data_IF_781731037053
#
_entry.id   IF_781731037053
#
_cell.length_a   1.000
_cell.length_b   1.000
_cell.length_c   1.000
_cell.angle_alpha   90.00
_cell.angle_beta   90.00
_cell.angle_gamma   90.00
#
_symmetry.space_group_name_H-M   'P 1'
#
loop_
_entity.id
_entity.type
_entity.pdbx_description
1 polymer ?
#
# COMPACT_ATOMS: atom_id res chain seq x y z
N UNK A 1 2.25 -13.75 3.44
CA UNK A 1 2.25 -15.62 2.57
C UNK A 1 2.76 -16.08 3.43
N UNK A 2 3.72 -16.06 4.71
CA UNK A 2 3.70 -17.04 5.78
C UNK A 2 2.59 -17.23 6.82
N UNK A 3 1.96 -16.56 6.87
CA UNK A 3 0.37 -16.08 7.72
C UNK A 3 -0.36 -17.50 6.37
N UNK A 4 -0.34 -16.97 5.20
CA UNK A 4 -1.10 -17.61 4.24
C UNK A 4 -0.75 -19.36 4.32
N UNK A 5 0.60 -19.42 4.26
CA UNK A 5 0.75 -20.98 4.85
C UNK A 5 0.65 -21.51 6.01
N UNK A 6 0.35 -20.68 6.79
CA UNK A 6 -0.11 -21.11 7.99
C UNK A 6 -1.07 -21.57 7.98
N UNK A 7 -2.19 -20.61 7.58
CA UNK A 7 -3.00 -20.74 7.66
C UNK A 7 -4.43 -21.89 6.11
N UNK A 8 -3.22 -22.76 5.73
CA UNK A 8 -3.62 -23.57 4.36
C UNK A 8 -4.36 -22.67 3.68
N UNK A 9 -4.15 -21.24 3.05
CA UNK A 9 -4.98 -20.64 2.33
C UNK A 9 -4.41 -20.26 1.18
N UNK A 10 -5.00 -20.38 0.31
CA UNK A 10 -5.00 -20.55 -1.24
C UNK A 10 -4.36 -19.05 -1.83
N UNK A 11 -4.69 -17.85 -0.87
CA UNK A 11 -3.89 -16.66 -1.29
C UNK A 11 -4.73 -15.77 -0.12
N UNK A 12 -3.18 -15.23 -0.06
CA UNK A 12 -3.18 -13.52 0.60
C UNK A 12 -4.67 -12.83 0.36
N UNK A 13 -4.80 -13.14 -1.24
CA UNK A 13 -5.70 -11.54 -2.33
C UNK A 13 -7.03 -12.45 -1.37
N UNK A 14 -7.60 -13.55 -0.81
CA UNK A 14 -8.70 -13.71 -0.73
C UNK A 14 -9.51 -12.85 0.31
N UNK A 15 -9.64 -11.84 -0.03
CA UNK A 15 -11.05 -11.09 0.79
C UNK A 15 -12.28 -10.75 0.33
N UNK A 16 -12.43 -11.90 0.64
CA UNK A 16 -14.33 -12.43 0.30
C UNK A 16 -15.32 -11.55 1.17
N UNK A 17 -14.26 -11.04 3.08
CA UNK A 17 -14.67 -10.96 3.60
C UNK A 17 -14.53 -9.47 4.41
N UNK A 18 -13.83 -8.42 2.73
CA UNK A 18 -13.29 -7.77 3.65
C UNK A 18 -14.97 -6.42 3.67
N UNK A 19 -14.94 -5.85 5.09
CA UNK A 19 -16.04 -4.66 5.24
C UNK A 19 -15.91 -3.65 4.25
N UNK A 20 -14.59 -3.18 3.70
CA UNK A 20 -14.78 -1.79 3.40
C UNK A 20 -14.76 -2.24 1.36
N UNK A 21 -15.10 -1.10 0.65
CA UNK A 21 -15.76 -1.20 -0.42
C UNK A 21 -14.52 -0.96 -1.42
N UNK A 22 -13.68 -0.23 -0.67
CA UNK A 22 -12.29 0.21 -1.29
C UNK A 22 -11.13 -1.15 -1.67
N UNK A 23 -11.29 -1.78 -0.56
CA UNK A 23 -10.35 -2.87 -0.27
C UNK A 23 -10.44 -4.28 -1.42
N UNK A 24 -12.27 -4.47 -1.37
CA UNK A 24 -13.09 -4.94 -2.52
C UNK A 24 -12.36 -4.50 -3.80
N UNK A 25 -12.82 -3.25 -4.00
CA UNK A 25 -12.30 -2.67 -5.33
C UNK A 25 -10.60 -3.00 -5.67
N UNK A 26 -10.09 -3.06 -5.08
CA UNK A 26 -8.71 -3.06 -5.08
C UNK A 26 -8.15 -4.25 -5.13
N UNK A 27 -9.07 -5.26 -4.47
CA UNK A 27 -8.71 -6.89 -5.37
C UNK A 27 -9.40 -7.45 -6.11
N UNK A 28 -10.64 -6.75 -6.63
CA UNK A 28 -11.59 -7.35 -7.97
C UNK A 28 -11.39 -6.71 -8.84
N UNK A 29 -10.79 -5.53 -9.14
CA UNK A 29 -10.92 -4.67 -10.06
C UNK A 29 -9.39 -4.73 -10.34
N UNK A 30 -8.32 -5.29 -11.49
CA UNK A 30 -6.83 -5.50 -11.50
C UNK A 30 -6.35 -3.91 -12.56
N UNK A 31 -7.33 -3.40 -13.22
CA UNK A 31 -6.69 -2.29 -13.61
C UNK A 31 -6.72 -1.30 -12.83
N UNK A 32 -7.21 -1.26 -11.38
CA UNK A 32 -7.65 -0.48 -10.56
C UNK A 32 -6.39 -0.73 -9.10
N UNK A 33 -6.19 -1.95 -9.05
CA UNK A 33 -4.35 -2.18 -8.65
C UNK A 33 -3.45 -1.66 -9.28
N UNK A 34 -3.56 -2.04 -10.79
CA UNK A 34 -1.75 -1.84 -11.36
C UNK A 34 -1.91 -0.16 -11.44
N UNK A 35 -3.47 0.67 -11.40
CA UNK A 35 -2.83 2.04 -10.68
C UNK A 35 -2.48 2.30 -9.83
N UNK A 36 -2.93 1.34 -8.67
CA UNK A 36 -2.12 2.09 -6.90
C UNK A 36 -0.84 1.53 -7.04
N UNK A 37 0.24 0.49 -8.15
CA UNK A 37 0.99 0.06 -8.04
C UNK A 37 1.67 1.46 -8.30
N UNK A 38 1.52 1.51 -9.87
CA UNK A 38 2.02 2.19 -10.69
C UNK A 38 2.69 3.98 -10.16
N UNK A 39 1.05 4.73 -9.70
CA UNK A 39 1.19 5.19 -9.02
C UNK A 39 2.38 5.53 -7.50
N UNK A 40 1.94 4.35 -7.00
CA UNK A 40 3.04 4.51 -6.19
C UNK A 40 4.52 4.27 -6.50
N UNK A 41 5.23 3.90 -7.87
CA UNK A 41 6.38 4.13 -8.21
C UNK A 41 6.71 5.63 -8.85
N UNK A 42 5.32 5.86 -9.64
CA UNK A 42 5.66 7.56 -10.13
C UNK A 42 5.69 8.66 -9.23
N UNK A 43 4.77 8.18 -8.30
CA UNK A 43 5.17 9.15 -7.00
C UNK A 43 6.53 9.16 -6.89
N UNK A 44 7.17 8.08 -6.43
CA UNK A 44 8.52 8.42 -5.79
C UNK A 44 9.69 8.62 -7.18
N UNK A 45 9.52 8.21 -8.11
CA UNK A 45 10.33 9.21 -8.94
C UNK A 45 10.21 10.71 -8.80
N UNK A 46 9.11 11.05 -8.96
CA UNK A 46 8.44 12.71 -9.16
C UNK A 46 9.30 13.19 -7.72
N UNK A 47 9.22 12.65 -7.00
CA UNK A 47 10.05 13.04 -5.38
C UNK A 47 10.93 12.98 -5.90
N UNK A 48 11.54 12.21 -6.20
CA UNK A 48 13.08 12.15 -6.27
C UNK A 48 14.14 12.76 -7.04
N UNK A 49 13.24 13.45 -8.30
CA UNK A 49 13.77 14.16 -9.54
C UNK A 49 13.51 15.86 -8.74
N UNK A 50 12.16 16.10 -7.78
CA UNK A 50 11.93 16.94 -7.37
C UNK A 50 12.99 17.20 -6.31
N UNK A 51 13.70 16.44 -5.21
CA UNK A 51 14.42 16.54 -4.52
C UNK A 51 15.72 17.03 -4.60
N UNK A 52 16.34 17.97 -6.07
CA UNK A 52 17.23 18.35 -6.04
C UNK A 52 18.37 19.00 -5.32
N UNK A 53 18.73 18.24 -4.69
CA UNK A 53 20.39 18.54 -3.48
C UNK A 53 19.74 18.70 -2.11
N UNK A 54 18.69 18.86 -1.81
CA UNK A 54 17.83 19.11 -0.11
C UNK A 54 17.44 17.61 0.09
N UNK A 55 18.26 16.74 0.43
CA UNK A 55 17.64 15.32 0.82
C UNK A 55 17.79 15.27 2.00
N UNK A 56 18.29 15.76 2.93
CA UNK A 56 17.81 16.05 4.58
C UNK A 56 16.34 16.12 4.89
N UNK A 57 15.77 16.40 4.25
CA UNK A 57 14.44 17.05 4.99
C UNK A 57 13.22 16.72 4.15
N UNK A 58 12.28 15.83 4.06
CA UNK A 58 11.19 15.04 3.48
C UNK A 58 10.38 16.69 3.13
N UNK A 59 9.71 16.98 4.27
CA UNK A 59 9.18 17.89 4.12
C UNK A 59 9.20 19.18 3.17
N UNK A 60 10.26 19.62 3.14
CA UNK A 60 11.04 20.77 2.56
C UNK A 60 10.80 20.22 0.99
N UNK A 61 11.08 18.85 0.63
CA UNK A 61 10.81 18.72 -0.59
C UNK A 61 9.88 18.46 -1.03
N UNK A 62 8.75 18.21 0.11
CA UNK A 62 7.01 18.11 -0.33
C UNK A 62 6.46 19.53 -0.61
N UNK A 63 6.86 20.68 0.12
CA UNK A 63 6.56 22.09 0.53
C UNK A 63 7.05 22.26 -0.77
N UNK A 64 8.25 22.44 -1.18
CA UNK A 64 9.24 22.47 -2.62
C UNK A 64 8.29 22.32 -4.14
N UNK A 65 7.50 20.90 -4.21
CA UNK A 65 6.93 20.24 -5.09
C UNK A 65 5.35 20.70 -5.13
N UNK A 66 4.98 20.97 -3.58
CA UNK A 66 3.73 21.86 -3.82
C UNK A 66 3.85 23.34 -4.31
N UNK A 67 4.63 24.28 -4.20
CA UNK A 67 5.07 25.50 -4.65
C UNK A 67 5.32 25.64 -6.19
N UNK A 68 6.27 24.80 -6.87
CA UNK A 68 6.40 23.88 -8.50
C UNK A 68 5.16 23.86 -8.87
N UNK A 69 4.41 24.73 -9.66
CA UNK A 69 3.39 24.64 -10.00
C UNK A 69 4.13 23.59 -11.65
N UNK A 70 4.65 22.71 -11.75
CA UNK A 70 5.23 22.04 -12.72
C UNK A 70 4.62 20.68 -13.48
N UNK A 71 4.57 20.33 -14.79
CA UNK A 71 4.12 19.29 -15.34
C UNK A 71 4.15 17.92 -14.23
N UNK A 72 5.32 17.85 -13.55
CA UNK A 72 6.01 16.82 -12.72
C UNK A 72 4.70 16.93 -11.53
N UNK A 73 4.78 18.31 -10.55
CA UNK A 73 3.89 18.42 -9.73
C UNK A 73 2.36 17.62 -10.25
N UNK A 74 1.81 17.80 -11.48
CA UNK A 74 0.75 17.93 -11.59
C UNK A 74 0.68 15.66 -11.38
N UNK A 75 1.53 15.48 -12.23
CA UNK A 75 1.67 13.86 -12.36
C UNK A 75 1.98 13.37 -11.02
N UNK A 76 2.72 13.88 -10.04
CA UNK A 76 2.51 13.81 -8.91
C UNK A 76 1.29 13.59 -8.01
N UNK A 77 0.76 14.94 -7.79
CA UNK A 77 -0.87 15.08 -7.50
C UNK A 77 -1.89 14.01 -7.89
N UNK A 78 -1.57 13.50 -9.33
CA UNK A 78 -2.56 12.39 -9.87
C UNK A 78 -2.17 10.85 -9.35
N UNK A 79 -0.90 10.82 -9.05
CA UNK A 79 -0.02 9.68 -8.27
C UNK A 79 -0.18 9.26 -6.64
N UNK A 80 -0.64 10.83 -6.02
CA UNK A 80 -0.83 10.40 -4.74
C UNK A 80 -1.86 9.99 -4.29
N UNK A 81 -3.31 9.38 -4.64
CA UNK A 81 -4.17 8.60 -4.40
C UNK A 81 -4.09 6.75 -4.67
N UNK A 82 -2.94 7.25 -5.30
CA UNK A 82 -2.65 5.44 -6.12
C UNK A 82 -2.07 5.07 -4.71
N UNK A 83 -0.53 6.11 -4.83
CA UNK A 83 0.09 5.49 -3.22
C UNK A 83 -0.42 5.57 -1.86
N UNK A 84 -1.26 6.39 -1.70
CA UNK A 84 -2.15 6.51 -0.42
C UNK A 84 -2.89 5.32 -0.05
N UNK A 85 -3.81 5.02 -0.98
CA UNK A 85 -4.68 3.26 -1.14
C UNK A 85 -3.43 2.15 -0.93
N UNK A 86 -2.31 2.02 -1.52
CA UNK A 86 -1.54 1.41 -1.51
C UNK A 86 -0.65 1.12 -0.30
N UNK A 87 -0.34 2.10 0.35
CA UNK A 87 0.03 2.04 1.56
C UNK A 87 -1.13 1.59 2.68
N UNK A 88 -2.69 2.19 2.98
CA UNK A 88 -3.45 1.91 3.16
C UNK A 88 -3.25 0.03 3.64
N UNK A 89 -3.50 -0.63 2.15
CA UNK A 89 -3.75 -1.77 2.09
C UNK A 89 -2.64 -2.85 2.42
N UNK A 90 -1.53 -2.34 2.41
CA UNK A 90 0.06 -2.79 3.10
C UNK A 90 -0.33 -2.73 4.44
N UNK A 91 -0.95 -2.15 5.14
CA UNK A 91 -1.18 -2.04 6.58
C UNK A 91 -1.95 -2.92 7.02
N UNK A 92 -3.08 -2.71 6.31
CA UNK A 92 -4.14 -4.01 6.79
C UNK A 92 -3.59 -5.29 6.19
N UNK A 93 -2.67 -5.71 5.29
CA UNK A 93 -2.30 -7.10 5.15
C UNK A 93 -1.18 -6.92 6.52
N UNK A 94 -0.55 -6.33 6.67
CA UNK A 94 0.48 -6.48 8.02
C UNK A 94 -0.21 -7.07 9.63
N UNK A 95 -1.69 -6.27 9.36
CA UNK A 95 -2.25 -6.76 10.42
C UNK A 95 -3.15 -7.89 10.46
N UNK A 96 -3.40 -7.86 8.91
CA UNK A 96 -4.20 -9.54 8.85
C UNK A 96 -3.28 -11.02 9.13
N UNK A 97 -2.11 -10.60 9.05
CA UNK A 97 -1.16 -11.78 8.58
C UNK A 97 -0.36 -11.99 10.17
N UNK A 98 -0.48 -10.69 10.89
CA UNK A 98 -0.18 -10.71 12.34
C UNK A 98 -1.71 -11.67 12.96
N UNK A 99 -2.88 -11.40 12.73
CA UNK A 99 -4.24 -12.16 13.55
C UNK A 99 -4.13 -13.32 13.37
N UNK A 100 -3.45 -13.73 11.69
CA UNK A 100 -3.71 -14.98 11.48
C UNK A 100 -2.64 -15.81 12.01
N UNK A 101 -1.53 -15.32 12.49
CA UNK A 101 -0.29 -15.88 13.16
C UNK A 101 -0.57 -16.39 14.22
N UNK A 102 -1.58 -15.63 15.61
CA UNK A 102 -1.75 -15.55 16.68
C UNK A 102 -2.82 -16.55 16.61
N UNK A 103 -3.57 -16.54 15.55
CA UNK A 103 -4.45 -17.69 15.61
C UNK A 103 -4.42 -18.74 15.65
N UNK A 104 -3.14 -19.14 14.48
CA UNK A 104 -2.61 -20.50 14.44
C UNK A 104 -2.08 -20.79 15.49
N UNK A 105 -1.34 -19.84 16.44
CA UNK A 105 -0.13 -19.89 18.00
C UNK A 105 -1.52 -20.50 18.80
N UNK A 106 -2.85 -19.89 19.07
CA UNK A 106 -3.59 -20.01 20.35
C UNK A 106 -4.20 -21.77 19.50
N UNK A 107 -4.46 -22.07 18.29
CA UNK A 107 -5.32 -23.26 18.01
C UNK A 107 -3.84 -24.48 18.42
N UNK A 108 -2.77 -24.11 18.20
CA UNK A 108 -1.68 -25.07 18.05
C UNK A 108 -1.43 -25.06 19.70
N UNK A 109 -1.95 -24.44 20.59
CA UNK A 109 -1.87 -23.99 21.95
C UNK A 109 -2.51 -24.94 22.63
N UNK A 110 -3.71 -25.06 22.14
CA UNK A 110 -4.78 -25.80 22.61
C UNK A 110 -5.45 -27.33 21.91
N UNK A 111 -4.39 -27.66 21.04
CA UNK A 111 -4.72 -29.14 20.85
C UNK A 111 -3.13 -29.88 21.32
N UNK A 112 -2.46 -28.80 22.49
CA UNK A 112 -1.80 -30.02 23.07
C UNK A 112 -2.05 -30.02 24.32
#
# INVERSE_FOLDING_TARGET
MYSTFLASKTSHKDVADSKSRLFRAYYQYRLFMGYCCVGTEVLYLVLYILAENDSNNLLHVVHNAALKLSALTFIGLLALPGWAIKQLVNFVQLRSAADVCVLYDVQRSKAK
#
